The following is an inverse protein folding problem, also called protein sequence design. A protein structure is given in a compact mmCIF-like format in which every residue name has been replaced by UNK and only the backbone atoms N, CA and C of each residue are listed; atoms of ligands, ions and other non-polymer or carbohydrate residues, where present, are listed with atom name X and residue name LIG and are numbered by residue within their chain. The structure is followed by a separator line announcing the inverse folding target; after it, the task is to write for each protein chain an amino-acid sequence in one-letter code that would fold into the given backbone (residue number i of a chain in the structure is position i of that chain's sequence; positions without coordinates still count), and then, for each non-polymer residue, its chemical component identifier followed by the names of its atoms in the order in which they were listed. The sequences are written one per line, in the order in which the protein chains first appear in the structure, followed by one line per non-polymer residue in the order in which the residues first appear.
data_IF_998299154515
#
_entry.id   IF_998299154515
#
_cell.length_a   1.000
_cell.length_b   1.000
_cell.length_c   1.000
_cell.angle_alpha   90.00
_cell.angle_beta   90.00
_cell.angle_gamma   90.00
#
_symmetry.space_group_name_H-M   'P 1'
#
loop_
_entity.id
_entity.type
_entity.pdbx_description
1 polymer ?
#
# COMPACT_ATOMS: atom_id res chain seq x y z
N UNK A 1 3.81 -17.71 12.87
CA UNK A 1 4.08 -18.39 11.85
C UNK A 1 2.91 -18.23 10.84
N UNK A 2 1.84 -19.23 11.43
CA UNK A 2 0.74 -19.11 10.61
C UNK A 2 0.04 -17.63 10.28
N UNK A 3 0.36 -16.59 11.45
CA UNK A 3 -0.24 -15.83 11.78
C UNK A 3 0.42 -14.59 10.19
N UNK A 4 1.74 -14.60 10.11
CA UNK A 4 2.11 -13.61 9.11
C UNK A 4 1.64 -13.93 7.44
N UNK A 5 1.87 -15.55 7.38
CA UNK A 5 1.35 -15.63 6.13
C UNK A 5 -0.07 -15.49 5.73
N UNK A 6 -1.00 -15.45 6.53
CA UNK A 6 -2.39 -15.26 6.68
C UNK A 6 -2.15 -13.54 6.63
N UNK A 7 -1.64 -12.90 6.97
CA UNK A 7 -1.50 -11.50 7.11
C UNK A 7 -1.39 -11.25 5.34
N UNK A 8 -0.53 -11.45 5.08
CA UNK A 8 0.14 -11.70 3.73
C UNK A 8 -0.86 -12.02 2.48
N UNK A 9 -1.14 -13.08 2.86
CA UNK A 9 -2.70 -13.24 1.96
C UNK A 9 -3.66 -12.45 2.10
N UNK A 10 -4.15 -11.68 3.02
CA UNK A 10 -4.96 -10.78 3.46
C UNK A 10 -4.68 -9.50 2.59
N UNK A 11 -3.66 -9.25 2.69
CA UNK A 11 -2.97 -8.18 2.10
C UNK A 11 -3.04 -8.19 0.46
N UNK A 12 -2.70 -9.22 0.17
CA UNK A 12 -2.56 -9.55 -1.42
C UNK A 12 -4.29 -9.27 -1.88
N UNK A 13 -5.09 -10.22 -1.32
CA UNK A 13 -6.54 -9.72 -1.88
C UNK A 13 -7.10 -8.72 -1.35
N UNK A 14 -6.43 -7.39 -0.49
CA UNK A 14 -7.13 -6.24 -0.43
C UNK A 14 -6.31 -5.19 -1.22
N UNK A 15 -5.21 -5.64 -1.54
CA UNK A 15 -3.98 -4.82 -2.83
C UNK A 15 -5.04 -4.99 -3.94
N UNK A 16 -5.14 -6.61 -4.18
CA UNK A 16 -5.59 -7.09 -5.97
C UNK A 16 -6.82 -6.69 -5.68
N UNK A 17 -7.74 -6.61 -5.09
CA UNK A 17 -9.27 -6.18 -5.51
C UNK A 17 -9.65 -4.68 -6.21
N UNK A 18 -8.75 -3.66 -5.71
CA UNK A 18 -9.03 -2.57 -6.72
C UNK A 18 -8.63 -2.49 -8.45
N UNK A 19 -7.55 -3.70 -8.49
CA UNK A 19 -6.64 -3.83 -9.58
C UNK A 19 -7.71 -4.30 -10.64
N UNK A 20 -8.37 -5.62 -9.61
CA UNK A 20 -8.85 -6.61 -10.59
C UNK A 20 -10.48 -5.67 -10.95
N UNK A 21 -11.51 -5.41 -9.47
CA UNK A 21 -12.54 -4.79 -10.12
C UNK A 21 -12.83 -3.07 -10.52
N UNK A 22 -11.86 -2.33 -10.87
CA UNK A 22 -11.76 -0.79 -11.24
C UNK A 22 -10.30 -0.88 -12.07
N UNK A 23 -9.56 -1.30 -12.75
CA UNK A 23 -8.52 -0.89 -13.52
C UNK A 23 -8.01 0.20 -13.74
N UNK A 24 -9.47 0.65 -14.37
CA UNK A 24 -9.01 2.17 -15.37
C UNK A 24 -8.51 3.39 -14.06
N UNK A 25 -9.18 3.09 -12.78
CA UNK A 25 -9.41 4.17 -11.83
C UNK A 25 -8.05 3.96 -11.46
N UNK A 26 -7.30 2.71 -10.85
CA UNK A 26 -5.85 2.69 -10.42
C UNK A 26 -4.94 2.88 -11.68
N UNK A 27 -5.24 3.09 -13.05
CA UNK A 27 -4.36 3.17 -13.84
C UNK A 27 -4.20 5.13 -13.91
N UNK A 28 -5.47 5.86 -13.86
CA UNK A 28 -5.58 7.27 -13.46
C UNK A 28 -4.61 7.72 -12.49
N UNK A 29 -4.75 6.86 -11.40
CA UNK A 29 -4.26 7.27 -10.33
C UNK A 29 -2.83 7.31 -10.15
N UNK A 30 -1.61 6.04 -10.83
CA UNK A 30 -0.35 5.69 -11.03
C UNK A 30 -0.05 7.28 -11.83
N UNK A 31 -0.81 7.72 -12.96
CA UNK A 31 -0.59 8.31 -13.70
C UNK A 31 -0.44 9.69 -12.94
N UNK A 32 -1.44 10.02 -11.99
CA UNK A 32 -1.34 11.83 -11.32
C UNK A 32 -0.24 10.79 -10.06
N UNK A 33 0.39 9.66 -10.15
CA UNK A 33 1.46 9.94 -9.39
C UNK A 33 2.45 10.04 -9.78
N UNK A 34 3.15 9.78 -11.05
CA UNK A 34 3.84 10.06 -11.65
C UNK A 34 4.21 11.46 -12.40
N UNK A 35 3.19 12.34 -12.10
CA UNK A 35 2.79 13.43 -12.36
C UNK A 35 3.72 14.47 -11.40
N UNK A 36 3.40 13.60 -10.15
CA UNK A 36 3.73 14.13 -9.23
C UNK A 36 5.42 14.52 -8.76
N UNK A 37 6.16 15.42 -8.51
CA UNK A 37 7.13 15.66 -8.19
C UNK A 37 7.83 14.64 -7.34
N UNK A 38 9.43 13.81 -7.34
CA UNK A 38 9.74 13.40 -6.61
C UNK A 38 9.45 13.27 -5.05
N UNK A 39 10.38 14.66 -4.68
CA UNK A 39 10.19 15.10 -3.46
C UNK A 39 8.94 14.89 -2.46
N UNK A 40 7.86 14.76 -2.98
CA UNK A 40 6.09 14.49 -2.75
C UNK A 40 6.37 13.11 -2.45
N UNK A 41 6.14 12.39 -3.35
CA UNK A 41 6.16 10.98 -3.81
C UNK A 41 7.16 10.61 -2.68
N UNK A 42 8.76 11.23 -2.22
CA UNK A 42 9.12 10.45 -1.05
C UNK A 42 9.00 10.62 0.03
N UNK A 43 8.29 11.98 0.65
CA UNK A 43 7.46 12.23 2.03
C UNK A 43 6.24 11.34 2.30
N UNK A 44 5.67 11.25 0.88
CA UNK A 44 4.49 10.03 1.24
C UNK A 44 5.09 8.82 1.45
N UNK A 45 6.61 8.25 0.89
CA UNK A 45 6.61 6.92 1.31
C UNK A 45 7.09 6.99 2.40
N UNK A 46 7.83 7.88 2.81
CA UNK A 46 8.23 7.99 3.91
C UNK A 46 7.27 7.82 5.10
N UNK A 47 6.25 8.68 5.10
CA UNK A 47 5.13 8.92 5.83
C UNK A 47 4.57 7.20 5.73
N UNK A 48 4.54 6.17 4.55
CA UNK A 48 3.67 5.24 4.58
C UNK A 48 4.35 3.75 5.21
N UNK A 49 5.59 4.24 5.54
CA UNK A 49 6.47 3.38 5.76
C UNK A 49 6.70 3.44 7.09
N UNK A 50 6.87 4.63 7.93
CA UNK A 50 6.46 5.04 9.28
C UNK A 50 5.03 4.50 10.05
N UNK A 51 4.13 4.90 9.27
CA UNK A 51 2.79 4.53 8.91
C UNK A 51 2.73 2.74 9.07
N UNK A 52 3.13 1.94 8.14
CA UNK A 52 3.63 0.52 8.02
C UNK A 52 4.08 -0.16 8.87
N UNK A 53 5.63 0.78 9.82
CA UNK A 53 6.16 0.39 10.74
C UNK A 53 5.36 0.57 12.01
N UNK A 54 4.64 1.51 12.72
CA UNK A 54 3.22 1.94 13.38
C UNK A 54 2.77 0.54 13.56
N UNK A 55 2.24 0.41 12.58
CA UNK A 55 0.90 -0.58 12.42
C UNK A 55 1.43 -2.14 12.47
N UNK A 56 2.47 -2.41 11.79
CA UNK A 56 3.37 -3.65 12.32
C UNK A 56 3.94 -3.96 13.72
N UNK A 57 4.40 -2.78 14.43
CA UNK A 57 4.53 -3.19 15.90
C UNK A 57 3.38 -2.82 17.00
N UNK A 58 2.14 -2.12 16.56
CA UNK A 58 1.03 -2.22 17.29
C UNK A 58 0.01 -3.59 16.86
N UNK A 59 0.34 -4.20 15.79
CA UNK A 59 -0.70 -5.28 15.13
C UNK A 59 0.71 -6.60 15.41
N UNK A 60 1.61 -6.46 16.23
CA UNK A 60 2.50 -7.46 16.21
C UNK A 60 1.88 -7.86 18.06
N UNK A 61 1.20 -9.69 18.18
CA UNK A 61 1.21 -9.72 19.55
C UNK A 61 2.47 -9.47 21.12
#
# INVERSE_FOLDING_TARGET
MKTLFCLLGLVLIVEGLPYFAFPEKMKRWVSTLLEMPNAHLRFMGFLAMGIGLLITYFCRP
#
